data_IF_395657974697
#
_entry.id   IF_395657974697
#
_cell.length_a   1.000
_cell.length_b   1.000
_cell.length_c   1.000
_cell.angle_alpha   90.00
_cell.angle_beta   90.00
_cell.angle_gamma   90.00
#
_symmetry.space_group_name_H-M   'P 1'
#
loop_
_entity.id
_entity.type
_entity.pdbx_description
1 polymer ?
#
# COMPACT_ATOMS: atom_id res chain seq x y z
N UNK A 1 7.82 -12.39 7.21
CA UNK A 1 7.34 -13.58 6.17
C UNK A 1 7.40 -14.74 7.60
N UNK A 2 8.47 -15.27 7.75
CA UNK A 2 8.16 -16.20 8.49
C UNK A 2 6.72 -16.00 10.01
N UNK A 3 7.05 -15.04 11.08
CA UNK A 3 5.79 -15.12 11.78
C UNK A 3 4.69 -15.09 10.72
N UNK A 4 4.44 -14.55 9.68
CA UNK A 4 3.02 -14.43 9.67
C UNK A 4 2.76 -15.88 9.07
N UNK A 5 3.65 -16.87 8.78
CA UNK A 5 3.54 -18.44 7.62
C UNK A 5 3.49 -18.97 9.30
N UNK A 6 4.23 -19.22 10.51
CA UNK A 6 4.42 -19.96 11.20
C UNK A 6 2.83 -20.26 12.25
N UNK A 7 2.05 -18.59 12.77
CA UNK A 7 1.11 -18.29 12.92
C UNK A 7 -0.38 -18.53 12.45
N UNK A 8 -0.10 -19.23 10.95
CA UNK A 8 -0.91 -19.47 9.91
C UNK A 8 -1.69 -17.91 9.30
N UNK A 9 -1.74 -17.27 9.41
CA UNK A 9 -1.86 -15.78 9.50
C UNK A 9 -1.89 -15.67 7.63
N UNK A 10 -0.87 -16.31 6.99
CA UNK A 10 -0.64 -16.13 5.52
C UNK A 10 -1.54 -16.59 5.07
N UNK A 11 -2.38 -17.46 4.95
CA UNK A 11 -3.55 -18.35 4.44
C UNK A 11 -4.37 -17.86 4.72
N UNK A 12 -5.07 -17.31 6.09
CA UNK A 12 -6.18 -15.98 6.44
C UNK A 12 -5.73 -15.05 5.62
N UNK A 13 -5.08 -14.42 5.50
CA UNK A 13 -4.68 -13.10 4.39
C UNK A 13 -5.50 -13.37 2.95
N UNK A 14 -4.87 -14.61 2.48
CA UNK A 14 -5.16 -14.97 0.83
C UNK A 14 -6.56 -15.40 1.33
N UNK A 15 -6.90 -16.10 1.75
CA UNK A 15 -8.28 -16.53 2.37
C UNK A 15 -9.63 -15.23 2.31
N UNK A 16 -9.37 -14.11 3.05
CA UNK A 16 -9.72 -13.20 2.72
C UNK A 16 -10.12 -12.10 1.54
N UNK A 17 -8.23 -12.23 1.29
CA UNK A 17 -8.46 -11.36 -0.19
C UNK A 17 -9.38 -11.57 -1.38
N UNK A 18 -9.14 -13.70 -1.59
CA UNK A 18 -9.62 -14.61 -2.73
C UNK A 18 -11.48 -14.06 -2.24
N UNK A 19 -11.54 -14.69 -0.74
CA UNK A 19 -13.51 -14.29 -0.78
C UNK A 19 -14.28 -13.46 -0.59
N UNK A 20 -13.36 -11.80 -1.15
CA UNK A 20 -13.99 -10.64 -1.03
C UNK A 20 -14.37 -10.26 -0.30
N UNK A 21 -13.84 -10.71 1.45
CA UNK A 21 -14.12 -10.09 2.53
C UNK A 21 -13.34 -8.46 2.42
N UNK A 22 -14.11 -8.13 3.85
CA UNK A 22 -13.30 -6.41 3.63
C UNK A 22 -11.46 -6.50 4.39
N UNK A 23 -10.81 -6.08 3.59
CA UNK A 23 -9.31 -6.24 3.99
C UNK A 23 -8.68 -4.59 3.98
N UNK A 24 -7.78 -3.92 4.92
CA UNK A 24 -7.20 -2.94 5.17
C UNK A 24 -5.56 -3.33 5.43
N UNK A 25 -4.97 -3.04 4.12
CA UNK A 25 -3.44 -3.21 4.54
C UNK A 25 -2.89 -1.80 4.61
N UNK A 26 -2.08 -1.81 6.03
CA UNK A 26 -1.37 -0.47 6.05
C UNK A 26 0.28 -0.93 6.20
N UNK A 27 0.97 0.15 5.31
CA UNK A 27 2.54 -0.09 4.88
C UNK A 27 2.94 -1.45 4.69
N UNK A 28 3.90 -2.11 5.68
CA UNK A 28 4.22 -3.19 5.40
C UNK A 28 2.92 -4.38 5.20
N UNK A 29 1.28 -4.02 5.88
CA UNK A 29 0.71 -4.88 5.46
C UNK A 29 0.21 -4.56 3.72
N UNK A 30 0.64 -3.60 3.01
CA UNK A 30 0.37 -3.58 1.47
C UNK A 30 1.76 -4.83 0.86
N UNK A 31 2.83 -4.28 1.22
CA UNK A 31 4.00 -4.78 0.50
C UNK A 31 3.65 -6.35 0.69
N UNK A 32 3.37 -7.02 1.80
CA UNK A 32 3.14 -8.20 1.79
C UNK A 32 1.98 -8.83 0.85
N UNK A 33 1.40 -7.94 0.44
CA UNK A 33 0.35 -8.50 -0.55
C UNK A 33 1.07 -8.59 -2.00
N UNK A 34 1.98 -8.38 -2.46
CA UNK A 34 3.12 -8.65 -3.35
C UNK A 34 3.38 -9.97 -3.47
N UNK A 35 4.36 -10.58 -4.53
CA UNK A 35 4.46 -11.63 -4.91
C UNK A 35 6.07 -11.52 -4.15
N UNK A 36 7.25 -10.69 -4.48
CA UNK A 36 8.38 -10.54 -3.52
C UNK A 36 8.77 -9.38 -2.78
N UNK A 37 9.20 -9.32 -2.41
CA UNK A 37 10.46 -7.95 -1.47
C UNK A 37 11.69 -7.84 -1.22
N UNK A 38 11.64 -7.17 -2.15
CA UNK A 38 13.55 -6.95 -1.67
C UNK A 38 14.63 -6.70 -0.53
N UNK A 39 13.03 -6.58 0.42
CA UNK A 39 13.57 -6.23 1.65
C UNK A 39 14.37 -8.01 2.91
N UNK A 40 15.42 -7.41 3.17
CA UNK A 40 16.23 -8.38 4.00
C UNK A 40 16.91 -9.62 3.47
N UNK A 41 17.07 -8.90 2.28
CA UNK A 41 17.90 -9.87 1.17
C UNK A 41 16.90 -10.25 -0.12
N UNK A 42 16.13 -10.46 0.03
CA UNK A 42 14.63 -10.76 -1.32
C UNK A 42 13.56 -12.06 -0.05
N UNK A 43 12.70 -11.90 -0.10
CA UNK A 43 11.44 -12.88 0.63
C UNK A 43 10.27 -12.26 -0.26
N UNK A 44 10.29 -14.23 -0.63
CA UNK A 44 8.41 -14.10 -1.68
C UNK A 44 7.71 -13.60 -0.41
N UNK A 45 6.41 -13.04 -0.82
CA UNK A 45 4.95 -12.42 -0.08
C UNK A 45 4.12 -13.23 -0.56
N UNK A 46 3.20 -12.55 -0.25
CA UNK A 46 1.41 -13.63 -0.37
C UNK A 46 1.05 -13.63 -1.91
N UNK A 47 1.70 -13.34 -2.84
CA UNK A 47 1.14 -13.52 -3.84
C UNK A 47 -0.18 -12.81 -4.43
N UNK A 48 -1.05 -12.45 -3.96
CA UNK A 48 -2.29 -11.63 -3.56
C UNK A 48 -2.23 -10.62 -4.85
N UNK A 49 -1.30 -10.15 -5.19
CA UNK A 49 -1.18 -9.12 -6.19
C UNK A 49 0.35 -9.46 -6.91
N UNK A 50 0.44 -9.06 -8.38
CA UNK A 50 1.00 -9.05 -8.97
C UNK A 50 2.12 -8.00 -8.75
N UNK A 51 3.35 -8.57 -8.52
CA UNK A 51 4.80 -7.46 -9.26
C UNK A 51 5.61 -7.76 -7.69
N UNK A 52 6.36 -7.08 -7.71
CA UNK A 52 7.29 -6.60 -6.70
C UNK A 52 8.04 -5.26 -6.08
N UNK A 53 7.85 -5.19 -4.46
CA UNK A 53 8.59 -4.79 -3.59
C UNK A 53 9.87 -4.44 -4.01
N UNK A 54 10.38 -3.41 -3.61
CA UNK A 54 11.82 -2.56 -4.41
C UNK A 54 11.98 -1.46 -3.51
N UNK A 55 13.33 -1.83 -3.20
CA UNK A 55 14.20 -0.60 -2.22
C UNK A 55 14.24 1.16 -3.23
N UNK A 56 14.20 1.81 -2.52
CA UNK A 56 14.11 2.81 -3.51
C UNK A 56 16.11 2.96 -4.15
N UNK A 57 16.25 3.74 -4.91
CA UNK A 57 17.56 3.79 -5.55
C UNK A 57 18.06 4.83 -4.64
N UNK A 58 19.67 4.54 -4.46
CA UNK A 58 20.54 5.16 -4.41
C UNK A 58 20.65 6.39 -4.67
N UNK A 59 21.52 7.40 -3.97
CA UNK A 59 22.52 8.57 -5.14
C UNK A 59 21.82 9.65 -5.66
N UNK A 60 19.89 9.34 -5.40
CA UNK A 60 19.45 10.78 -6.19
C UNK A 60 19.53 12.41 -5.30
N UNK A 61 20.13 11.79 -3.98
CA UNK A 61 19.65 13.17 -3.09
C UNK A 61 18.97 13.25 -2.39
N UNK A 62 17.73 12.36 -2.40
CA UNK A 62 16.74 12.40 -0.83
C UNK A 62 16.42 10.94 0.02
N UNK A 63 16.38 11.30 1.05
CA UNK A 63 16.97 10.58 1.99
C UNK A 63 16.47 9.18 2.17
N UNK A 64 16.42 8.23 2.40
CA UNK A 64 15.87 7.00 2.71
C UNK A 64 16.37 6.58 4.03
N UNK A 65 15.61 5.98 4.66
CA UNK A 65 13.84 5.90 4.24
C UNK A 65 13.18 7.69 3.92
N UNK A 66 12.26 7.32 3.24
CA UNK A 66 11.19 8.49 2.84
C UNK A 66 10.62 8.69 3.92
N UNK A 67 10.50 9.80 5.28
CA UNK A 67 9.51 10.08 6.06
C UNK A 67 9.17 11.37 5.97
N UNK A 68 7.75 11.52 5.91
CA UNK A 68 6.98 12.79 5.83
C UNK A 68 5.57 12.77 5.44
N UNK A 69 5.34 13.80 4.70
CA UNK A 69 4.32 14.08 4.40
C UNK A 69 4.50 14.21 2.85
N UNK A 70 3.66 13.54 1.98
CA UNK A 70 3.78 13.60 0.03
C UNK A 70 2.34 13.30 -0.03
N UNK A 71 2.25 14.68 -1.17
CA UNK A 71 0.60 13.94 -1.67
C UNK A 71 0.29 12.71 -2.75
N UNK A 72 -0.57 12.71 -2.99
CA UNK A 72 -1.27 11.72 -3.81
C UNK A 72 -2.32 12.05 -4.77
N UNK A 73 -2.27 11.52 -6.30
CA UNK A 73 -2.53 11.37 -7.24
C UNK A 73 -3.45 10.09 -7.64
N UNK A 74 -4.59 10.54 -7.84
CA UNK A 74 -5.49 9.34 -8.75
C UNK A 74 -4.73 8.78 -9.83
N UNK A 75 -4.53 7.22 -10.10
CA UNK A 75 -4.20 6.30 -11.32
C UNK A 75 -5.44 6.62 -12.11
N UNK A 76 -5.36 5.93 -12.91
CA UNK A 76 -6.04 5.77 -14.24
C UNK A 76 -7.42 5.10 -14.04
N UNK A 77 -7.24 4.01 -12.95
CA UNK A 77 -8.34 3.42 -12.59
C UNK A 77 -8.59 3.53 -10.73
N UNK A 78 -8.45 3.89 -10.26
CA UNK A 78 -8.36 4.04 -8.61
C UNK A 78 -10.15 4.96 -8.59
N UNK A 79 -11.14 4.12 -8.35
CA UNK A 79 -12.45 4.04 -8.26
C UNK A 79 -12.95 5.44 -6.68
N UNK A 80 -12.24 5.29 -5.74
CA UNK A 80 -12.01 6.23 -4.93
C UNK A 80 -10.97 6.91 -4.84
N UNK A 81 -10.25 6.97 -5.54
CA UNK A 81 -8.98 8.08 -5.45
C UNK A 81 -9.25 9.52 -5.68
N UNK A 82 -10.78 9.61 -6.15
CA UNK A 82 -10.40 11.39 -6.68
C UNK A 82 -10.98 11.73 -5.74
N UNK A 83 -11.60 11.54 -4.17
CA UNK A 83 -11.66 12.07 -3.20
C UNK A 83 -10.40 12.80 -2.52
N UNK A 84 -9.04 12.16 -2.17
CA UNK A 84 -8.21 12.23 -2.18
C UNK A 84 -6.54 12.78 -2.91
N UNK A 85 -6.74 13.17 -4.04
CA UNK A 85 -6.47 13.70 -5.11
C UNK A 85 -6.04 15.06 -4.70
N UNK A 86 -4.79 15.32 -4.87
CA UNK A 86 -3.47 16.60 -4.09
C UNK A 86 -4.08 16.47 -2.66
N UNK A 87 -3.96 15.40 -1.90
CA UNK A 87 -4.10 15.25 -0.47
C UNK A 87 -3.01 14.79 0.24
N UNK A 88 -2.50 15.18 1.33
CA UNK A 88 -1.01 14.47 1.59
C UNK A 88 -1.32 13.76 3.09
N UNK A 89 -0.68 12.58 2.67
CA UNK A 89 -0.66 11.50 3.86
C UNK A 89 1.04 11.22 3.99
N UNK A 90 1.21 10.64 5.41
CA UNK A 90 2.32 10.56 6.15
C UNK A 90 2.63 9.29 5.65
N UNK A 91 4.22 9.17 5.14
CA UNK A 91 4.87 7.93 4.50
C UNK A 91 6.02 7.69 5.56
N UNK A 92 6.36 6.46 5.60
CA UNK A 92 8.04 6.37 6.32
C UNK A 92 8.01 4.82 5.82
N UNK A 93 8.89 4.40 4.78
CA UNK A 93 9.54 3.26 4.44
C UNK A 93 10.45 3.16 3.32
N UNK A 94 11.49 2.85 3.70
CA UNK A 94 12.32 2.31 2.55
C UNK A 94 12.14 1.67 1.15
N UNK A 95 11.02 0.81 1.07
CA UNK A 95 10.52 -0.19 -0.16
C UNK A 95 9.50 0.44 -0.48
N UNK A 96 9.15 -0.23 -1.68
CA UNK A 96 8.24 0.41 -2.32
C UNK A 96 7.42 -0.35 -3.36
N UNK A 97 6.37 -0.19 -3.80
CA UNK A 97 5.82 -1.29 -4.97
C UNK A 97 5.56 -0.39 -5.90
N UNK A 98 6.32 -1.08 -7.34
CA UNK A 98 5.65 -0.50 -8.51
C UNK A 98 4.19 -0.39 -8.68
N UNK A 99 3.71 0.80 -9.82
CA UNK A 99 2.42 1.26 -10.43
C UNK A 99 1.85 -0.24 -10.72
N UNK A 100 0.84 -0.47 -10.56
CA UNK A 100 0.09 -2.09 -10.81
C UNK A 100 -0.96 -1.70 -11.16
N UNK A 101 -2.36 -2.65 -12.27
CA UNK A 101 -3.48 -2.46 -12.34
C UNK A 101 -4.47 -2.39 -11.21
N UNK A 102 -4.07 -2.25 -10.39
CA UNK A 102 -5.12 -2.42 -8.68
C UNK A 102 -4.85 -0.84 -8.35
N UNK A 103 -3.51 -0.31 -8.69
CA UNK A 103 -3.08 1.23 -8.08
C UNK A 103 -4.20 2.11 -8.24
N UNK A 104 -4.51 1.93 -7.21
CA UNK A 104 -5.78 3.48 -6.91
C UNK A 104 -5.04 4.88 -6.85
N UNK A 105 -4.00 4.89 -6.10
CA UNK A 105 -3.37 6.06 -5.87
C UNK A 105 -2.07 5.98 -5.75
N UNK A 106 -1.06 7.25 -6.53
CA UNK A 106 0.38 7.04 -6.83
C UNK A 106 0.92 7.98 -5.83
N UNK A 107 2.33 8.13 -5.67
CA UNK A 107 2.94 9.31 -5.24
C UNK A 107 4.45 9.03 -6.02
N UNK A 108 5.37 10.32 -6.08
CA UNK A 108 6.49 10.36 -6.12
C UNK A 108 7.79 10.87 -5.06
N UNK A 109 8.05 9.90 -5.19
CA UNK A 109 10.10 10.25 -4.26
C UNK A 109 10.84 9.68 -4.79
N UNK A 110 12.10 10.09 -4.66
CA UNK A 110 13.85 9.94 -5.05
C UNK A 110 13.42 9.31 -6.32
N UNK A 111 12.46 10.59 -7.27
CA UNK A 111 12.73 10.36 -9.04
C UNK A 111 11.63 9.14 -9.19
N UNK A 112 11.07 7.90 -8.57
CA UNK A 112 10.30 6.96 -8.57
C UNK A 112 9.01 7.37 -8.25
N UNK A 113 8.33 7.87 -9.31
CA UNK A 113 6.50 6.77 -9.31
C UNK A 113 6.21 5.56 -8.74
N UNK A 114 5.10 5.51 -7.62
CA UNK A 114 4.73 4.18 -7.18
C UNK A 114 3.69 4.17 -6.46
N UNK A 115 2.98 3.29 -5.97
CA UNK A 115 1.24 2.68 -5.98
C UNK A 115 1.84 2.95 -4.52
N UNK A 116 0.96 4.49 -3.89
CA UNK A 116 0.57 4.56 -2.37
C UNK A 116 -0.46 4.43 -1.92
N UNK A 117 -1.59 3.70 -2.90
CA UNK A 117 -2.70 2.41 -2.46
C UNK A 117 -3.14 2.01 -3.65
N UNK A 118 -3.51 0.76 -3.45
CA UNK A 118 -4.20 -0.60 -4.34
C UNK A 118 -5.62 -0.56 -3.67
N UNK A 119 -6.05 -0.83 -4.86
CA UNK A 119 -7.52 -0.90 -4.73
C UNK A 119 -8.23 -2.34 -5.76
N UNK A 120 -8.66 -3.27 -4.37
CA UNK A 120 -9.06 -4.61 -5.53
C UNK A 120 -10.57 -5.09 -4.51
N UNK A 121 -11.67 -4.73 -6.21
CA UNK A 121 -12.09 -4.73 -4.77
C UNK A 121 -12.80 -4.48 -3.00
N UNK A 122 -13.33 -5.50 -2.42
CA UNK A 122 -12.99 -5.04 -1.00
C UNK A 122 -11.73 -5.21 -0.20
N UNK A 123 -10.70 -5.13 -1.08
CA UNK A 123 -9.35 -5.03 -0.44
C UNK A 123 -8.84 -3.73 -0.89
N UNK A 124 -8.66 -3.00 -0.09
CA UNK A 124 -8.21 -1.36 -0.14
C UNK A 124 -6.17 -1.73 1.17
N UNK A 125 -5.36 -1.04 0.42
CA UNK A 125 -3.95 -1.24 1.19
C UNK A 125 -3.31 -0.23 0.56
N UNK A 126 -2.54 0.43 1.98
CA UNK A 126 -2.07 1.84 1.51
C UNK A 126 -0.50 1.81 2.10
N UNK A 127 0.73 2.26 1.09
CA UNK A 127 1.90 2.03 2.05
C UNK A 127 1.77 3.34 3.05
N UNK A 128 1.36 4.59 3.00
CA UNK A 128 1.53 5.63 4.11
C UNK A 128 0.77 5.25 5.04
N UNK A 129 0.57 5.73 6.19
CA UNK A 129 0.05 5.81 7.80
C UNK A 129 -1.29 6.87 7.87
N UNK A 130 -2.47 6.05 7.31
CA UNK A 130 -3.49 7.06 7.62
C UNK A 130 -4.02 7.36 8.94
N UNK A 131 -3.19 6.64 10.00
CA UNK A 131 -3.72 6.74 11.20
C UNK A 131 -2.90 7.39 11.76
N UNK A 132 -1.66 8.11 11.02
CA UNK A 132 -0.72 9.09 11.17
C UNK A 132 -0.99 10.46 10.94
N UNK A 133 -1.64 10.54 9.28
CA UNK A 133 -1.99 11.08 8.31
C UNK A 133 -3.45 12.14 8.70
N UNK A 134 -3.37 12.65 10.05
CA UNK A 134 -4.83 13.34 10.95
C UNK A 134 -5.87 13.51 9.76
N UNK A 135 -6.68 14.33 9.36
CA UNK A 135 -7.81 14.28 9.70
C UNK A 135 -8.26 13.64 7.93
N UNK A 136 -7.25 14.12 6.67
CA UNK A 136 -7.19 13.14 5.86
C UNK A 136 -7.54 11.71 5.47
N UNK A 137 -6.38 11.17 6.47
CA UNK A 137 -5.92 9.45 7.09
C UNK A 137 -7.70 9.10 7.69
N UNK A 138 -8.22 9.68 8.45
CA UNK A 138 -9.70 9.44 9.13
C UNK A 138 -10.87 9.72 8.36
N UNK A 139 -10.43 10.47 7.47
CA UNK A 139 -11.48 10.52 6.14
C UNK A 139 -11.64 9.63 5.48
N UNK A 140 -10.16 8.69 5.04
CA UNK A 140 -9.70 7.75 4.19
C UNK A 140 -10.31 6.47 4.90
N UNK A 141 -10.25 6.34 6.16
CA UNK A 141 -10.68 4.98 7.18
C UNK A 141 -12.80 4.97 7.30
N UNK A 142 -12.64 6.38 7.20
CA UNK A 142 -14.25 6.52 7.05
C UNK A 142 -14.75 5.57 5.93
N UNK A 143 -14.40 6.17 4.74
CA UNK A 143 -14.39 6.21 3.29
C UNK A 143 -14.25 4.19 3.79
N UNK A 144 -13.29 3.50 3.59
CA UNK A 144 -13.18 1.93 3.47
C UNK A 144 -14.24 1.82 4.78
N UNK A 145 -14.83 2.38 5.26
CA UNK A 145 -15.41 0.89 6.17
C UNK A 145 -17.07 1.64 5.77
N UNK A 146 -17.47 2.54 5.24
CA UNK A 146 -18.76 2.61 4.68
C UNK A 146 -18.54 2.29 3.68
N UNK A 147 -18.28 1.70 2.62
CA UNK A 147 -17.68 0.83 1.41
C UNK A 147 -18.55 -0.88 2.52
N UNK A 148 -17.92 -1.02 3.29
CA UNK A 148 -17.97 -2.13 3.58
C UNK A 148 -18.58 -2.26 4.83
N UNK A 149 -20.20 -1.49 5.07
CA UNK A 149 -20.91 -1.27 6.42
C UNK A 149 -22.54 -2.48 5.88
N UNK A 150 -22.22 -3.07 4.69
CA UNK A 150 -23.16 -4.04 4.69
C UNK A 150 -23.61 -5.02 5.39
#
# INVERSE_FOLDING_TARGET
MDNLRSLGLADAVKSAAADGRPFLGICLGMQILFEHSEEDGGVDCLGVLKGRVRRFPDGTGDKIPQIGWNCVEPAERGECAADFAGREFYFVHSYYAKVVPETALVTEYAGVKFTAMVQKGALWACQFHPEKSGRVGLDLLRAWLDVHRQ
#
